data_IF_110817700826
#
_entry.id   IF_110817700826
#
_cell.length_a   1.000
_cell.length_b   1.000
_cell.length_c   1.000
_cell.angle_alpha   90.00
_cell.angle_beta   90.00
_cell.angle_gamma   90.00
#
_symmetry.space_group_name_H-M   'P 1'
#
loop_
_entity.id
_entity.type
_entity.pdbx_description
1 polymer ?
#
# COMPACT_ATOMS: atom_id res chain seq x y z
N UNK A 1 20.85 -0.35 -4.89
CA UNK A 1 19.97 -0.29 -5.41
C UNK A 1 20.66 1.48 -6.00
N UNK A 2 20.67 1.68 -7.06
CA UNK A 2 20.53 3.19 -7.97
C UNK A 2 21.75 3.38 -7.95
N UNK A 3 23.57 3.20 -7.41
CA UNK A 3 24.30 3.48 -7.96
C UNK A 3 25.30 2.63 -8.89
N UNK A 4 24.24 2.12 -9.88
CA UNK A 4 24.59 1.31 -11.11
C UNK A 4 23.48 1.57 -12.44
N UNK A 5 23.89 2.59 -13.08
CA UNK A 5 22.90 2.08 -14.24
C UNK A 5 22.16 1.07 -14.78
N UNK A 6 20.72 0.52 -15.19
CA UNK A 6 20.62 -0.73 -16.05
C UNK A 6 20.38 -0.43 -17.14
N UNK A 7 21.21 -1.24 -18.13
CA UNK A 7 21.51 -0.89 -19.44
C UNK A 7 19.85 -0.77 -20.20
N UNK A 8 18.99 -1.82 -19.72
CA UNK A 8 17.89 -1.81 -20.20
C UNK A 8 16.50 -0.94 -19.76
N UNK A 9 16.86 -0.90 -18.51
CA UNK A 9 15.63 -0.13 -17.57
C UNK A 9 15.71 1.03 -17.40
N UNK A 10 14.67 1.94 -17.49
CA UNK A 10 14.42 3.44 -17.09
C UNK A 10 14.09 3.87 -15.78
N UNK A 11 14.85 4.23 -14.66
CA UNK A 11 14.29 4.37 -13.63
C UNK A 11 13.97 6.20 -13.09
N UNK A 12 13.55 5.88 -12.29
CA UNK A 12 13.22 7.33 -11.99
C UNK A 12 12.88 7.35 -10.75
N UNK A 13 13.16 8.51 -9.81
CA UNK A 13 13.65 8.57 -8.71
C UNK A 13 12.33 9.61 -8.21
N UNK A 14 11.28 8.99 -7.56
CA UNK A 14 10.12 9.62 -7.48
C UNK A 14 10.14 9.99 -5.39
N UNK A 15 10.41 11.10 -5.09
CA UNK A 15 10.38 11.58 -3.52
C UNK A 15 9.08 11.55 -3.56
N UNK A 16 8.65 10.64 -2.22
CA UNK A 16 7.27 10.94 -1.67
C UNK A 16 7.56 12.00 -0.38
N UNK A 17 5.70 12.70 0.27
CA UNK A 17 5.95 13.55 1.28
C UNK A 17 6.45 14.90 1.14
N UNK A 18 6.72 15.24 0.15
CA UNK A 18 7.07 16.50 0.03
C UNK A 18 6.03 17.78 1.07
N UNK A 19 4.95 17.72 0.94
CA UNK A 19 4.20 18.26 2.31
C UNK A 19 4.78 18.55 3.58
N UNK A 20 5.20 17.87 3.98
CA UNK A 20 6.07 17.34 5.13
C UNK A 20 7.01 18.38 5.44
N UNK A 21 7.93 18.71 4.35
CA UNK A 21 8.48 19.47 4.43
C UNK A 21 8.49 21.18 4.36
N UNK A 22 8.49 21.56 5.60
CA UNK A 22 8.36 23.37 5.49
C UNK A 22 9.09 23.99 5.15
N UNK A 23 10.30 23.88 4.64
CA UNK A 23 11.39 24.58 3.69
C UNK A 23 12.06 24.35 2.55
N UNK A 24 11.01 24.97 1.47
CA UNK A 24 11.61 24.63 0.27
C UNK A 24 12.91 24.13 -0.28
N UNK A 25 13.73 25.22 0.73
CA UNK A 25 15.33 24.92 0.41
C UNK A 25 15.99 23.17 0.63
N UNK A 26 15.27 22.87 1.36
CA UNK A 26 16.15 21.42 2.04
C UNK A 26 15.19 20.65 0.97
N UNK A 27 14.46 20.29 0.03
CA UNK A 27 13.54 20.47 -0.96
C UNK A 27 15.05 20.10 -1.99
N UNK A 28 15.67 21.19 -2.39
CA UNK A 28 16.68 21.51 -3.49
C UNK A 28 17.93 21.02 -2.63
N UNK A 29 18.18 20.78 -1.64
CA UNK A 29 19.30 20.45 -1.15
C UNK A 29 19.59 18.59 -1.26
N UNK A 30 18.36 18.00 -0.91
CA UNK A 30 18.03 16.74 -1.06
C UNK A 30 17.99 16.31 -2.54
N UNK A 31 17.72 17.00 -3.64
CA UNK A 31 17.65 17.08 -4.95
C UNK A 31 18.82 17.04 -5.48
N UNK A 32 20.01 17.86 -4.84
CA UNK A 32 21.24 17.71 -5.17
C UNK A 32 22.16 16.34 -4.74
N UNK A 33 21.64 15.67 -3.41
CA UNK A 33 22.13 14.60 -3.16
C UNK A 33 22.17 13.58 -3.75
N UNK A 34 20.90 13.65 -4.83
CA UNK A 34 20.15 12.36 -5.09
C UNK A 34 20.76 12.56 -6.77
N UNK A 35 20.83 13.38 -6.94
CA UNK A 35 21.42 13.98 -8.71
C UNK A 35 22.39 13.34 -9.16
N UNK A 36 23.65 12.53 -8.19
CA UNK A 36 24.67 12.10 -8.70
C UNK A 36 24.75 10.97 -8.60
N UNK A 37 23.55 9.89 -8.73
CA UNK A 37 23.16 8.84 -8.59
C UNK A 37 22.61 8.21 -9.92
N UNK A 38 23.92 7.68 -10.43
CA UNK A 38 23.45 7.34 -12.49
C UNK A 38 22.81 6.53 -12.63
N UNK A 39 21.81 5.75 -11.88
CA UNK A 39 21.46 4.89 -11.39
C UNK A 39 19.54 5.36 -12.47
N UNK A 40 19.69 6.52 -12.71
CA UNK A 40 18.04 7.27 -12.48
C UNK A 40 18.50 8.33 -13.58
N UNK A 41 17.14 8.17 -14.29
CA UNK A 41 17.11 9.32 -15.37
C UNK A 41 16.22 10.43 -15.46
N UNK A 42 15.44 10.47 -14.49
CA UNK A 42 14.39 11.82 -13.97
C UNK A 42 14.39 12.00 -12.45
N UNK A 43 14.23 12.78 -11.96
CA UNK A 43 13.80 13.08 -10.26
C UNK A 43 12.35 13.88 -10.56
N UNK A 44 11.55 13.42 -9.52
CA UNK A 44 10.50 14.07 -9.53
C UNK A 44 9.80 13.98 -7.80
N UNK A 45 9.04 15.04 -7.81
CA UNK A 45 8.89 15.45 -6.24
C UNK A 45 7.01 15.38 -6.36
N UNK A 46 6.59 14.90 -4.78
CA UNK A 46 5.30 14.19 -5.30
C UNK A 46 4.83 14.51 -3.72
N UNK A 47 3.51 14.62 -3.26
CA UNK A 47 2.88 14.58 -2.23
C UNK A 47 1.47 13.44 -2.31
N UNK A 48 2.18 12.00 -2.24
CA UNK A 48 0.56 11.32 -2.57
C UNK A 48 -1.01 11.89 -1.86
N UNK A 49 -0.84 12.57 -0.49
CA UNK A 49 -1.76 12.97 0.44
C UNK A 49 -2.21 14.25 -0.63
N UNK A 50 -1.97 14.91 -1.61
CA UNK A 50 -2.55 16.25 -2.71
C UNK A 50 -2.77 15.44 -3.69
N UNK A 51 -2.30 14.37 -4.47
CA UNK A 51 -2.30 14.15 -5.73
C UNK A 51 -2.63 12.78 -5.61
N UNK A 52 -3.56 12.38 -7.01
CA UNK A 52 -3.91 10.79 -6.76
C UNK A 52 -3.06 10.37 -8.12
N UNK A 53 -2.43 8.95 -7.80
CA UNK A 53 -1.90 8.07 -8.61
C UNK A 53 -1.77 8.21 -10.09
N UNK A 54 -3.13 8.34 -10.67
CA UNK A 54 -3.37 9.04 -12.07
C UNK A 54 -2.70 10.23 -12.26
N UNK A 55 -2.34 11.33 -11.71
CA UNK A 55 -1.64 12.48 -12.01
C UNK A 55 -0.26 12.19 -12.07
N UNK A 56 0.06 11.98 -10.66
CA UNK A 56 1.85 10.96 -11.00
C UNK A 56 2.30 10.02 -11.99
N UNK A 57 1.12 9.54 -12.70
CA UNK A 57 1.51 8.78 -13.95
C UNK A 57 1.69 9.59 -15.13
N UNK A 58 0.29 10.59 -15.36
CA UNK A 58 1.00 11.62 -16.29
C UNK A 58 2.24 12.30 -16.38
N UNK A 59 2.16 13.19 -15.23
CA UNK A 59 3.76 13.78 -14.95
C UNK A 59 4.21 13.38 -15.10
N UNK A 60 4.42 12.02 -15.05
CA UNK A 60 5.61 10.91 -15.19
C UNK A 60 6.03 10.96 -16.53
N UNK A 61 5.11 11.37 -17.22
CA UNK A 61 4.79 10.72 -18.95
C UNK A 61 5.03 9.40 -18.97
N UNK A 62 4.76 8.92 -18.00
CA UNK A 62 4.66 7.15 -18.05
C UNK A 62 3.26 6.73 -19.43
N UNK A 63 2.51 7.80 -19.60
CA UNK A 63 1.31 7.66 -20.81
C UNK A 63 2.39 7.61 -22.31
N UNK A 64 3.18 8.52 -22.66
CA UNK A 64 3.81 8.72 -23.57
C UNK A 64 5.09 7.56 -23.95
N UNK A 65 5.27 6.86 -22.69
CA UNK A 65 6.81 5.67 -22.68
C UNK A 65 5.50 4.29 -22.59
N UNK A 66 4.51 4.48 -22.91
CA UNK A 66 3.77 2.99 -22.62
C UNK A 66 4.08 2.16 -24.36
N UNK A 67 4.22 0.89 -24.09
CA UNK A 67 4.02 0.19 -25.32
C UNK A 67 2.69 0.31 -25.72
N UNK A 68 2.22 0.91 -26.81
CA UNK A 68 0.49 0.66 -27.36
C UNK A 68 0.61 -1.46 -27.54
N UNK A 69 0.06 -1.62 -26.60
CA UNK A 69 -0.74 -3.24 -26.37
C UNK A 69 -2.20 -3.42 -26.24
N UNK A 70 -2.73 -4.32 -26.49
CA UNK A 70 -3.62 -4.92 -25.84
C UNK A 70 -3.75 -5.08 -24.32
N UNK A 71 -4.74 -4.35 -23.49
CA UNK A 71 -4.95 -4.96 -22.15
C UNK A 71 -4.65 -6.71 -22.07
N UNK A 72 -4.02 -6.71 -20.49
CA UNK A 72 -3.74 -8.02 -20.00
C UNK A 72 -4.31 -8.77 -19.56
N UNK A 73 -4.67 -7.70 -18.36
CA UNK A 73 -6.06 -7.61 -17.38
C UNK A 73 -7.50 -7.18 -18.19
N UNK A 74 -8.64 -7.21 -17.74
CA UNK A 74 -9.66 -6.57 -17.70
C UNK A 74 -9.45 -6.09 -16.59
N UNK A 75 -10.03 -5.10 -16.58
CA UNK A 75 -10.33 -3.90 -15.51
C UNK A 75 -11.48 -3.92 -15.17
N UNK A 76 -12.02 -4.79 -15.45
CA UNK A 76 -14.15 -4.98 -14.75
C UNK A 76 -13.70 -6.51 -13.97
N UNK A 77 -13.02 -7.29 -13.92
CA UNK A 77 -13.24 -8.96 -14.03
C UNK A 77 -12.96 -8.75 -12.10
N UNK A 78 -13.69 -8.38 -11.04
CA UNK A 78 -13.56 -8.77 -9.93
C UNK A 78 -13.39 -10.01 -9.48
N UNK A 79 -12.20 -10.62 -9.52
CA UNK A 79 -12.55 -12.89 -8.88
C UNK A 79 -12.50 -12.86 -7.75
N UNK A 80 -13.15 -13.47 -7.30
CA UNK A 80 -13.05 -14.15 -6.00
C UNK A 80 -11.82 -13.94 -5.02
N UNK A 81 -10.79 -14.34 -5.71
CA UNK A 81 -9.21 -13.60 -4.97
C UNK A 81 -8.83 -12.40 -5.14
N UNK A 82 -9.27 -11.87 -5.56
CA UNK A 82 -9.20 -10.04 -5.60
C UNK A 82 -9.87 -9.80 -4.29
N UNK A 83 -11.63 -10.16 -4.23
CA UNK A 83 -12.15 -9.81 -3.03
C UNK A 83 -11.85 -10.05 -1.81
N UNK A 84 -10.77 -11.30 -1.83
CA UNK A 84 -10.08 -12.11 -0.80
C UNK A 84 -9.07 -11.13 -0.33
N UNK A 85 -8.39 -10.67 -1.52
CA UNK A 85 -7.12 -9.68 -0.79
C UNK A 85 -7.33 -8.93 -0.35
N UNK A 86 -8.51 -7.93 -0.93
CA UNK A 86 -8.74 -6.94 -0.47
C UNK A 86 -9.35 -7.08 1.29
N UNK A 87 -10.27 -7.70 1.21
CA UNK A 87 -10.30 -8.50 2.62
C UNK A 87 -9.34 -8.48 3.64
N UNK A 88 -8.21 -8.82 3.50
CA UNK A 88 -6.52 -9.29 4.34
C UNK A 88 -6.38 -8.06 4.47
N UNK A 89 -6.07 -7.05 3.00
CA UNK A 89 -5.65 -5.77 3.19
C UNK A 89 -6.30 -4.66 4.07
N UNK A 90 -8.06 -4.57 4.05
CA UNK A 90 -8.31 -3.75 5.06
C UNK A 90 -8.30 -4.03 6.55
N UNK A 91 -8.41 -5.39 6.80
CA UNK A 91 -7.92 -5.86 8.15
C UNK A 91 -6.71 -5.40 8.78
N UNK A 92 -5.71 -5.54 7.40
CA UNK A 92 -4.47 -5.20 8.34
C UNK A 92 -3.94 -3.80 7.72
N UNK A 93 -4.57 -2.69 7.39
CA UNK A 93 -4.51 -1.31 7.43
C UNK A 93 -5.01 -1.01 9.00
N UNK A 94 -6.35 -1.28 9.25
CA UNK A 94 -6.88 -1.18 10.52
C UNK A 94 -5.79 -2.13 12.15
N UNK A 95 -5.43 -3.09 11.53
CA UNK A 95 -4.65 -3.32 12.51
C UNK A 95 -3.16 -2.55 12.45
N UNK A 96 -2.40 -2.22 11.74
CA UNK A 96 -1.59 -0.85 11.70
C UNK A 96 -1.67 0.26 12.13
N UNK A 97 -3.33 0.59 11.89
CA UNK A 97 -3.33 2.18 12.37
C UNK A 97 -3.17 2.06 13.87
N UNK A 98 -4.05 1.42 14.42
CA UNK A 98 -3.92 1.33 16.22
C UNK A 98 -2.72 0.31 16.81
N UNK A 99 -1.87 -0.77 15.88
CA UNK A 99 -0.60 -0.96 16.69
C UNK A 99 0.37 -0.01 16.06
N UNK A 100 0.93 0.99 17.33
CA UNK A 100 1.59 1.96 17.35
C UNK A 100 3.06 1.61 17.71
N UNK A 101 3.58 0.74 17.69
CA UNK A 101 4.65 -0.32 18.17
C UNK A 101 4.67 -1.47 17.21
N UNK A 102 5.77 -1.34 16.35
CA UNK A 102 5.97 -2.02 15.33
C UNK A 102 5.20 -3.83 15.40
N UNK A 103 4.51 -3.73 14.58
CA UNK A 103 4.21 -5.03 14.45
C UNK A 103 5.04 -6.03 13.93
N UNK A 104 5.16 -7.19 15.10
CA UNK A 104 5.88 -8.18 14.76
C UNK A 104 5.84 -8.41 14.02
N UNK A 105 7.10 -8.41 13.11
CA UNK A 105 7.49 -9.48 11.71
C UNK A 105 7.25 -10.64 11.54
N UNK A 106 6.26 -11.57 12.28
CA UNK A 106 5.94 -12.54 12.69
C UNK A 106 4.72 -13.37 12.82
N UNK A 107 3.95 -11.80 12.21
CA UNK A 107 2.70 -11.92 12.31
C UNK A 107 2.40 -12.77 11.13
N UNK A 108 1.37 -13.44 10.93
CA UNK A 108 1.37 -14.37 9.80
C UNK A 108 -0.36 -14.07 9.83
N UNK A 109 -0.71 -13.70 8.79
CA UNK A 109 -2.95 -13.41 8.46
C UNK A 109 -3.73 -14.13 7.49
N UNK A 110 -4.02 -15.16 7.76
CA UNK A 110 -4.87 -16.51 6.71
C UNK A 110 -6.31 -16.22 6.83
N UNK A 111 -6.89 -16.41 5.62
CA UNK A 111 -8.06 -16.21 5.29
C UNK A 111 -8.29 -17.92 5.42
N UNK A 112 -8.96 -18.19 6.46
CA UNK A 112 -9.73 -19.65 6.95
C UNK A 112 -11.02 -20.00 6.41
N UNK A 113 -11.84 -19.28 6.30
CA UNK A 113 -13.43 -19.65 5.57
C UNK A 113 -13.52 -18.45 4.78
N UNK A 114 -14.32 -18.66 3.93
CA UNK A 114 -15.48 -17.18 2.89
C UNK A 114 -16.07 -18.12 2.58
N UNK A 115 -17.34 -17.52 3.26
CA UNK A 115 -19.13 -18.45 2.93
C UNK A 115 -20.13 -17.12 2.61
N UNK A 116 -20.45 -17.21 1.55
CA UNK A 116 -22.23 -16.85 1.16
C UNK A 116 -23.24 -17.30 1.98
N UNK A 117 -24.11 -17.35 2.81
CA UNK A 117 -24.68 -17.64 3.30
C UNK A 117 -26.48 -17.15 2.86
N UNK A 118 -27.08 -17.97 3.05
CA UNK A 118 -28.40 -18.10 2.44
C UNK A 118 -29.39 -16.55 2.12
N UNK A 119 -29.18 -16.23 3.32
CA UNK A 119 -29.40 -14.35 3.40
C UNK A 119 -28.61 -13.51 2.33
N UNK A 120 -27.85 -13.50 2.12
CA UNK A 120 -27.18 -13.11 0.71
C UNK A 120 -26.07 -12.16 1.82
N UNK A 121 -25.73 -12.69 3.35
CA UNK A 121 -24.59 -12.26 4.00
C UNK A 121 -23.51 -12.74 3.52
N UNK A 122 -21.90 -12.18 3.83
CA UNK A 122 -20.61 -12.67 3.48
C UNK A 122 -19.94 -12.94 5.29
N UNK A 123 -19.79 -14.24 5.18
CA UNK A 123 -18.60 -15.01 6.60
C UNK A 123 -17.22 -14.96 5.69
N UNK A 124 -16.70 -14.43 6.17
CA UNK A 124 -15.33 -13.95 6.10
C UNK A 124 -14.35 -14.53 7.67
N UNK A 125 -14.05 -15.57 7.62
CA UNK A 125 -13.11 -15.72 8.91
C UNK A 125 -10.96 -15.68 8.51
N UNK A 126 -10.83 -14.98 9.24
CA UNK A 126 -9.51 -15.09 9.44
C UNK A 126 -9.08 -15.07 10.50
N UNK A 127 -7.33 -15.74 10.09
CA UNK A 127 -7.07 -15.75 11.23
C UNK A 127 -5.33 -15.01 11.77
N UNK A 128 -5.56 -14.05 12.90
CA UNK A 128 -3.78 -13.67 13.16
C UNK A 128 -3.23 -14.47 13.74
N UNK A 129 -2.39 -15.06 13.69
CA UNK A 129 -1.41 -15.74 14.29
C UNK A 129 0.11 -15.13 14.16
N UNK A 130 0.37 -15.25 15.89
CA UNK A 130 1.64 -14.31 16.48
C UNK A 130 2.38 -15.56 17.50
N UNK A 131 3.75 -15.42 16.85
CA UNK A 131 4.43 -16.11 17.46
C UNK A 131 4.85 -16.24 19.10
N UNK A 132 4.54 -14.94 19.57
CA UNK A 132 4.26 -14.59 21.15
C UNK A 132 3.23 -14.16 21.15
N UNK A 133 2.60 -14.29 22.40
CA UNK A 133 1.69 -14.07 23.29
C UNK A 133 2.16 -12.95 24.11
N UNK A 134 2.27 -11.57 23.54
CA UNK A 134 2.53 -10.49 24.54
C UNK A 134 1.00 -9.90 24.04
N UNK A 135 0.43 -8.89 25.01
CA UNK A 135 -0.79 -8.06 25.91
C UNK A 135 -1.26 -7.36 24.22
N UNK A 136 -0.16 -7.13 23.24
CA UNK A 136 -0.79 -6.64 22.24
C UNK A 136 -1.55 -7.50 21.34
N UNK A 137 -1.53 -8.69 21.37
CA UNK A 137 -2.55 -9.67 20.70
C UNK A 137 -3.77 -9.70 21.24
N UNK A 138 -3.91 -9.46 22.58
CA UNK A 138 -5.35 -9.60 23.05
C UNK A 138 -5.82 -8.32 22.98
N UNK A 139 -5.09 -7.20 23.01
CA UNK A 139 -5.93 -5.68 22.87
C UNK A 139 -6.11 -6.04 21.74
N UNK A 140 -5.37 -6.39 20.68
CA UNK A 140 -5.75 -5.98 19.66
C UNK A 140 -7.18 -6.22 18.95
N UNK A 141 -6.98 -7.96 19.29
CA UNK A 141 -8.35 -8.90 18.79
C UNK A 141 -9.71 -8.02 19.52
N UNK A 142 -9.73 -7.62 20.91
CA UNK A 142 -10.42 -6.88 21.54
C UNK A 142 -11.21 -5.37 20.77
N UNK A 143 -9.75 -4.86 20.38
CA UNK A 143 -10.39 -3.78 19.66
C UNK A 143 -10.90 -4.01 18.17
N UNK A 144 -10.41 -5.10 17.19
CA UNK A 144 -10.73 -5.33 16.13
C UNK A 144 -12.25 -5.65 16.50
N UNK A 145 -12.47 -6.60 17.23
CA UNK A 145 -14.14 -6.78 17.26
C UNK A 145 -15.02 -5.55 17.93
N UNK A 146 -14.35 -4.68 18.36
CA UNK A 146 -14.98 -3.43 18.62
C UNK A 146 -15.41 -2.74 17.91
N UNK A 147 -14.19 -2.30 16.68
CA UNK A 147 -14.78 -1.76 15.06
C UNK A 147 -15.19 -2.49 14.42
N UNK A 148 -14.97 -3.81 14.18
CA UNK A 148 -16.31 -4.46 13.25
C UNK A 148 -17.58 -4.08 13.56
N UNK A 149 -17.77 -4.52 14.66
CA UNK A 149 -19.23 -4.23 15.76
C UNK A 149 -20.30 -2.90 15.59
N UNK A 150 -19.01 -1.25 15.43
CA UNK A 150 -19.36 -0.19 15.34
C UNK A 150 -20.00 -0.05 13.88
N UNK A 151 -18.96 -0.46 12.81
CA UNK A 151 -19.43 0.18 11.19
C UNK A 151 -20.77 -0.96 10.91
N UNK A 152 -21.38 -1.50 11.26
CA UNK A 152 -22.40 -2.11 11.42
C UNK A 152 -24.13 -1.76 11.41
N UNK A 153 -23.58 -0.72 12.59
CA UNK A 153 -24.94 0.49 13.05
C UNK A 153 -25.02 1.63 12.68
N UNK A 154 -25.25 1.64 11.04
CA UNK A 154 -25.67 2.78 10.39
C UNK A 154 -26.31 2.10 9.31
#
# INVERSE_FOLDING_TARGET
MGAEAHPIQKRVLCMNKIDLVGKKKDLLTVAEQFKDLPGYESLSFFSFLTYNFLFMRVSLGYKDKAVKRSWEEDPFIMTEEVMKNISLEVVRERLLGHVHQEIPYGIEHRLMDWKELRDGSLRIEQYLITPKIKRIGMEANEELRSIFKRDYSK
#
